data_IF_817206212306
#
_entry.id   IF_817206212306
#
_cell.length_a   1.000
_cell.length_b   1.000
_cell.length_c   1.000
_cell.angle_alpha   90.00
_cell.angle_beta   90.00
_cell.angle_gamma   90.00
#
_symmetry.space_group_name_H-M   'P 1'
#
loop_
_entity.id
_entity.type
_entity.pdbx_description
1 polymer ?
#
# COMPACT_ATOMS: atom_id res chain seq x y z
N UNK A 1 19.29 13.53 -3.28
CA UNK A 1 19.44 12.03 -2.19
C UNK A 1 18.60 11.84 -0.57
N UNK A 2 18.54 12.39 0.52
CA UNK A 2 17.46 12.14 1.62
C UNK A 2 16.16 12.08 1.16
N UNK A 3 15.62 12.78 0.51
CA UNK A 3 14.01 13.29 0.04
C UNK A 3 13.68 11.70 -0.49
N UNK A 4 14.23 10.99 -1.60
CA UNK A 4 13.79 10.08 -2.21
C UNK A 4 13.67 8.65 -1.37
N UNK A 5 15.07 8.75 -0.43
CA UNK A 5 15.12 7.27 0.63
C UNK A 5 14.18 7.70 1.51
N UNK A 6 13.63 8.64 1.58
CA UNK A 6 11.99 9.40 2.83
C UNK A 6 11.09 8.68 2.65
N UNK A 7 10.65 8.79 1.41
CA UNK A 7 9.66 8.42 0.33
C UNK A 7 9.80 7.02 0.42
N UNK A 8 11.02 6.18 -0.18
CA UNK A 8 11.09 5.23 -0.09
C UNK A 8 10.61 4.26 1.13
N UNK A 9 11.21 4.81 2.05
CA UNK A 9 11.04 4.26 3.51
C UNK A 9 9.77 4.13 4.46
N UNK A 10 9.07 5.21 3.87
CA UNK A 10 7.65 5.94 4.15
C UNK A 10 6.88 4.74 3.35
N UNK A 11 6.89 4.37 2.45
CA UNK A 11 6.02 3.68 1.00
C UNK A 11 6.45 2.17 1.88
N UNK A 12 7.04 1.68 2.44
CA UNK A 12 7.50 0.18 3.16
C UNK A 12 7.17 0.51 4.22
N UNK A 13 7.02 1.44 4.84
CA UNK A 13 6.05 1.76 6.28
C UNK A 13 4.90 1.01 6.21
N UNK A 14 4.05 2.06 5.42
CA UNK A 14 2.97 2.40 4.68
C UNK A 14 2.51 0.63 4.13
N UNK A 15 3.16 0.24 3.59
CA UNK A 15 2.91 -1.49 2.85
C UNK A 15 2.85 -2.14 4.02
N UNK A 16 3.29 -2.32 5.09
CA UNK A 16 3.74 -3.37 6.12
C UNK A 16 2.11 -2.97 6.97
N UNK A 17 2.04 -1.73 7.48
CA UNK A 17 0.66 -1.21 7.68
C UNK A 17 -0.28 -1.65 6.98
N UNK A 18 -0.85 -1.60 5.65
CA UNK A 18 -1.96 -1.85 5.23
C UNK A 18 -1.82 -3.87 5.19
N UNK A 19 -0.54 -4.10 4.87
CA UNK A 19 -0.76 -5.74 5.03
C UNK A 19 -1.80 -5.77 6.47
N UNK A 20 -1.02 -5.65 7.73
CA UNK A 20 -1.27 -5.58 8.66
C UNK A 20 -2.68 -5.60 8.82
N UNK A 21 -3.32 -4.30 8.20
CA UNK A 21 -4.65 -4.66 8.55
C UNK A 21 -5.66 -5.11 7.94
N UNK A 22 -4.74 -5.77 6.58
CA UNK A 22 -5.69 -6.48 5.53
C UNK A 22 -5.77 -8.20 5.94
N UNK A 23 -4.68 -8.40 6.67
CA UNK A 23 -4.67 -9.52 7.67
C UNK A 23 -5.40 -9.95 8.71
N UNK A 24 -5.73 -8.59 9.36
CA UNK A 24 -6.44 -8.92 10.95
C UNK A 24 -8.14 -8.66 10.32
N UNK A 25 -8.23 -8.61 9.24
CA UNK A 25 -9.39 -8.37 8.46
C UNK A 25 -10.04 -7.54 9.25
N UNK A 26 -9.91 -6.65 10.41
CA UNK A 26 -10.45 -5.54 11.47
C UNK A 26 -11.53 -4.68 10.18
N UNK A 27 -12.48 -4.81 9.94
CA UNK A 27 -13.41 -3.77 9.18
C UNK A 27 -13.37 -2.42 9.80
N UNK A 28 -13.48 -1.87 10.53
CA UNK A 28 -13.27 -0.94 11.46
C UNK A 28 -11.65 0.23 10.79
N UNK A 29 -10.81 -0.94 10.29
CA UNK A 29 -9.33 -0.32 10.09
C UNK A 29 -9.55 -0.45 8.99
N UNK A 30 -10.54 -0.76 7.69
CA UNK A 30 -10.59 -0.76 6.67
C UNK A 30 -10.42 0.82 5.76
N UNK A 31 -11.13 1.87 6.40
CA UNK A 31 -10.96 3.02 5.77
C UNK A 31 -9.19 3.40 6.60
N UNK A 32 -8.53 3.24 6.73
CA UNK A 32 -7.15 3.66 7.01
C UNK A 32 -6.31 2.49 6.31
N UNK A 33 -6.40 1.73 6.32
CA UNK A 33 -5.87 0.93 4.85
C UNK A 33 -6.16 1.61 3.55
N UNK A 34 -7.22 1.76 3.13
CA UNK A 34 -7.89 2.27 2.10
C UNK A 34 -6.87 3.48 1.56
N UNK A 35 -6.61 4.50 3.19
CA UNK A 35 -6.12 6.18 3.00
C UNK A 35 -4.87 6.01 2.90
N UNK A 36 -4.13 4.39 3.29
CA UNK A 36 -3.00 4.24 3.14
C UNK A 36 -2.87 3.88 1.69
N UNK A 37 -3.29 3.35 1.10
CA UNK A 37 -3.02 2.70 -0.35
C UNK A 37 -3.62 3.66 -1.02
N UNK A 38 -3.99 4.88 -1.48
CA UNK A 38 -4.60 6.28 -1.64
C UNK A 38 -2.78 7.30 -1.22
N UNK A 39 -2.24 6.89 -0.40
CA UNK A 39 -0.55 8.05 0.24
C UNK A 39 0.11 6.87 -0.81
N UNK A 40 0.33 5.60 -0.81
CA UNK A 40 1.04 5.18 -1.07
C UNK A 40 1.06 5.34 -2.69
N UNK A 41 -0.16 4.84 -3.42
CA UNK A 41 -0.25 5.46 -4.90
C UNK A 41 0.64 6.48 -5.23
N UNK A 42 0.15 8.06 -4.32
CA UNK A 42 1.09 9.33 -4.64
C UNK A 42 2.26 9.27 -4.31
N UNK A 43 2.61 8.34 -2.92
CA UNK A 43 4.16 8.40 -2.76
C UNK A 43 5.12 8.10 -4.15
N UNK A 44 4.29 6.76 -4.78
CA UNK A 44 5.00 6.19 -5.42
C UNK A 44 5.38 6.29 -7.17
N UNK A 45 4.71 7.69 -7.34
CA UNK A 45 5.07 8.69 -8.40
C UNK A 45 6.04 9.35 -7.72
N UNK A 46 6.29 9.31 -6.71
CA UNK A 46 7.72 10.36 -6.30
C UNK A 46 9.15 9.23 -6.11
N UNK A 47 8.87 7.60 -5.82
CA UNK A 47 10.35 7.51 -5.85
C UNK A 47 10.31 6.94 -6.82
N UNK A 48 11.82 7.16 -7.10
CA UNK A 48 12.61 7.19 -8.45
C UNK A 48 13.56 5.89 -8.67
N UNK A 49 13.53 5.21 -7.27
CA UNK A 49 14.21 4.08 -7.32
C UNK A 49 14.30 3.15 -5.98
N UNK A 50 13.92 1.78 -6.36
CA UNK A 50 12.80 0.62 -5.37
C UNK A 50 13.97 0.06 -4.72
N UNK A 51 15.14 0.29 -4.81
CA UNK A 51 16.22 -0.26 -4.45
C UNK A 51 16.09 -2.05 -3.96
N UNK A 52 15.79 -2.70 -5.52
CA UNK A 52 15.69 -3.79 -5.34
C UNK A 52 14.29 -4.37 -4.67
N UNK A 53 13.53 -3.69 -3.95
CA UNK A 53 11.88 -4.30 -3.96
C UNK A 53 11.27 -4.08 -5.12
N UNK A 54 9.90 -4.88 -5.25
CA UNK A 54 8.74 -4.65 -5.86
C UNK A 54 8.62 -3.12 -6.12
N UNK A 55 8.51 -2.87 -7.26
CA UNK A 55 7.79 -1.74 -8.24
C UNK A 55 6.29 -1.67 -7.13
N UNK A 56 5.29 -0.75 -7.25
CA UNK A 56 4.34 -0.19 -6.70
C UNK A 56 3.02 -1.08 -7.20
N UNK A 57 3.28 -1.08 -8.77
CA UNK A 57 2.14 -1.99 -9.05
C UNK A 57 2.20 -3.44 -9.28
N UNK A 58 3.71 -4.23 -9.08
CA UNK A 58 3.92 -5.48 -8.55
C UNK A 58 3.57 -5.60 -7.10
N UNK A 59 3.34 -4.94 -6.48
CA UNK A 59 2.77 -4.53 -4.63
C UNK A 59 1.73 -4.86 -4.75
N UNK A 60 0.76 -4.06 -5.29
CA UNK A 60 -0.59 -4.07 -5.88
C UNK A 60 -1.20 -5.31 -6.08
N UNK A 61 -0.69 -5.81 -7.13
CA UNK A 61 -1.09 -6.91 -7.80
C UNK A 61 -0.84 -8.41 -6.37
N UNK A 62 0.01 -8.23 -5.74
CA UNK A 62 0.19 -9.28 -4.92
C UNK A 62 -0.65 -9.10 -3.37
N UNK A 63 -1.01 -7.46 -3.38
CA UNK A 63 -1.90 -7.55 -2.14
C UNK A 63 -3.43 -7.88 -2.49
N UNK A 64 -3.59 -7.77 -4.10
CA UNK A 64 -5.07 -7.92 -4.90
C UNK A 64 -5.48 -9.87 -5.20
N UNK A 65 -3.99 -10.28 -5.37
CA UNK A 65 -4.17 -11.44 -5.31
C UNK A 65 -4.95 -12.43 -3.61
N UNK A 66 -3.68 -11.90 -2.92
CA UNK A 66 -3.50 -12.06 -1.12
C UNK A 66 -4.93 -11.71 -0.94
N UNK A 67 -5.74 -10.83 -0.67
CA UNK A 67 -6.63 -10.08 -0.17
C UNK A 67 -7.96 -10.02 -1.21
N UNK A 68 -8.24 -10.25 -2.60
CA UNK A 68 -8.71 -9.72 -3.59
C UNK A 68 -10.42 -9.85 -3.04
N UNK A 69 -10.31 -11.11 -2.10
CA UNK A 69 -11.87 -11.75 -1.69
C UNK A 69 -12.62 -10.91 -0.57
N UNK A 70 -11.62 -9.58 -0.26
CA UNK A 70 -11.92 -8.79 0.77
C UNK A 70 -12.82 -7.58 -0.13
N UNK A 71 -13.77 -8.10 -0.80
CA UNK A 71 -15.36 -6.92 -1.21
C UNK A 71 -15.52 -5.47 -0.88
N UNK A 72 -15.35 -5.33 0.43
CA UNK A 72 -15.73 -4.51 1.46
C UNK A 72 -15.32 -3.65 1.27
N UNK A 73 -13.52 -3.92 1.00
CA UNK A 73 -12.24 -3.15 1.55
C UNK A 73 -12.33 -2.37 -0.32
N UNK A 74 -11.99 -3.45 -1.57
CA UNK A 74 -11.97 -3.43 -2.43
C UNK A 74 -13.04 -1.84 -3.55
N UNK A 75 -14.11 -2.52 -2.69
CA UNK A 75 -15.25 -2.00 -3.68
C UNK A 75 -15.09 -0.12 -2.83
N UNK A 76 -14.45 0.09 -1.39
CA UNK A 76 -14.30 2.11 -1.36
C UNK A 76 -13.14 2.32 -1.17
N UNK A 77 -12.13 1.37 -2.03
CA UNK A 77 -10.66 1.87 -2.54
C UNK A 77 -11.14 2.70 -4.20
N UNK A 78 -10.81 3.63 -3.75
CA UNK A 78 -10.76 4.59 -5.82
C UNK A 78 -9.64 5.01 -5.68
N UNK A 79 -8.57 3.89 -6.73
CA UNK A 79 -7.20 3.85 -6.67
C UNK A 79 -7.23 5.04 -8.36
#
# INVERSE_FOLDING_TARGET
>A
MEAENRHFVTSLIYRSLLISILERGYTKAFPHGISCLEKLDKLAASVADWKGFNHHEAFKEQIIQAHGRKRSFWSKYVG
#
